data_IF_829488269406
#
_entry.id   IF_829488269406
#
_cell.length_a   1.000
_cell.length_b   1.000
_cell.length_c   1.000
_cell.angle_alpha   90.00
_cell.angle_beta   90.00
_cell.angle_gamma   90.00
#
_symmetry.space_group_name_H-M   'P 1'
#
loop_
_entity.id
_entity.type
_entity.pdbx_description
1 polymer ?
#
# COMPACT_ATOMS: atom_id res chain seq x y z
N UNK A 1 -2.50 4.80 -14.83
CA UNK A 1 -2.48 4.53 -13.72
C UNK A 1 -1.30 3.17 -13.98
N UNK A 2 -2.56 2.01 -14.35
CA UNK A 2 -1.74 0.96 -14.04
C UNK A 2 -0.67 0.69 -14.60
N UNK A 3 -0.35 1.02 -15.99
CA UNK A 3 0.68 0.79 -17.34
C UNK A 3 1.61 1.81 -16.50
N UNK A 4 1.49 2.78 -15.92
CA UNK A 4 2.61 3.24 -15.02
C UNK A 4 3.81 2.17 -14.19
N UNK A 5 2.87 1.75 -13.26
CA UNK A 5 2.97 0.99 -12.54
C UNK A 5 3.49 -0.46 -12.92
N UNK A 6 3.07 -1.11 -14.02
CA UNK A 6 3.52 -2.32 -14.85
C UNK A 6 4.91 -1.91 -15.16
N UNK A 7 5.37 -0.71 -15.94
CA UNK A 7 6.56 -0.43 -16.37
C UNK A 7 7.43 -0.52 -15.20
N UNK A 8 7.57 0.82 -13.79
CA UNK A 8 7.97 0.98 -13.26
C UNK A 8 8.54 -0.08 -12.03
N UNK A 9 7.38 -1.23 -12.18
CA UNK A 9 7.64 -2.61 -11.00
C UNK A 9 8.75 -2.94 -10.49
N UNK A 10 9.91 -3.03 -11.46
CA UNK A 10 11.19 -3.48 -11.33
C UNK A 10 12.05 -2.07 -10.30
N UNK A 11 11.75 -0.94 -11.33
CA UNK A 11 12.63 0.08 -9.68
C UNK A 11 11.89 0.23 -8.70
N UNK A 12 10.41 0.19 -8.81
CA UNK A 12 9.38 0.43 -7.79
C UNK A 12 10.17 -0.80 -6.37
N UNK A 13 10.23 -1.92 -6.63
CA UNK A 13 10.66 -3.07 -5.82
C UNK A 13 11.99 -3.21 -5.44
N UNK A 14 13.16 -2.37 -6.05
CA UNK A 14 14.50 -1.58 -5.47
C UNK A 14 14.80 -0.54 -4.47
N UNK A 15 13.78 0.32 -5.02
CA UNK A 15 13.85 1.87 -4.71
C UNK A 15 12.62 2.33 -3.59
N UNK A 16 12.01 1.99 -3.51
CA UNK A 16 10.44 2.52 -3.30
C UNK A 16 10.06 1.74 -1.97
N UNK A 17 9.75 0.29 -2.50
CA UNK A 17 9.15 -0.43 -1.88
C UNK A 17 10.23 -0.85 -0.45
N UNK A 18 11.48 -0.96 -0.04
CA UNK A 18 12.05 -1.08 0.55
C UNK A 18 11.55 0.01 2.03
N UNK A 19 11.63 1.58 1.45
CA UNK A 19 11.27 2.90 2.43
C UNK A 19 10.05 2.86 3.38
N UNK A 20 8.94 1.64 2.01
CA UNK A 20 7.65 1.38 3.02
C UNK A 20 7.31 0.57 3.66
N UNK A 21 8.52 -0.50 3.63
CA UNK A 21 8.16 -1.79 4.03
C UNK A 21 8.30 -1.09 5.56
N UNK A 22 8.98 -1.09 6.36
CA UNK A 22 9.02 -0.86 7.86
C UNK A 22 7.71 -0.40 8.03
N UNK A 23 6.63 0.65 7.22
CA UNK A 23 6.00 1.25 8.03
C UNK A 23 4.24 0.14 7.73
N UNK A 24 4.55 -0.60 5.97
CA UNK A 24 3.57 -1.47 6.31
C UNK A 24 3.38 -2.64 6.91
N UNK A 25 4.55 -3.16 7.31
CA UNK A 25 4.80 -4.50 8.27
C UNK A 25 3.80 -3.94 9.89
N UNK A 26 4.29 -2.77 9.86
CA UNK A 26 2.76 -2.79 11.09
C UNK A 26 1.62 -2.81 10.85
N UNK A 27 1.22 -3.05 9.47
CA UNK A 27 -0.22 -3.50 9.20
C UNK A 27 -0.70 -4.54 9.83
N UNK A 28 0.72 -5.99 9.38
CA UNK A 28 0.36 -6.94 10.04
C UNK A 28 0.46 -7.25 12.00
N UNK A 29 1.37 -6.27 12.34
CA UNK A 29 1.25 -6.33 14.06
C UNK A 29 -0.15 -6.08 14.61
N UNK A 30 -0.79 -5.34 13.29
CA UNK A 30 -2.29 -4.91 14.26
C UNK A 30 -3.13 -6.01 14.02
N UNK A 31 -2.80 -7.43 12.60
CA UNK A 31 -3.71 -7.88 12.17
C UNK A 31 -3.38 -9.50 13.34
N UNK A 32 -2.39 -9.26 14.37
CA UNK A 32 -1.67 -10.91 15.14
C UNK A 32 -3.17 -10.84 15.95
N UNK A 33 -3.56 -9.73 16.83
CA UNK A 33 -4.56 -10.17 17.43
C UNK A 33 -5.96 -10.34 16.96
N UNK A 34 -5.87 -10.45 15.67
CA UNK A 34 -7.23 -10.92 14.90
C UNK A 34 -6.98 -12.37 14.67
N UNK A 35 -6.10 -12.93 14.47
CA UNK A 35 -5.65 -14.12 13.82
C UNK A 35 -5.28 -15.34 14.82
N UNK A 36 -5.51 -16.58 14.53
CA UNK A 36 -4.44 -17.79 15.10
C UNK A 36 -3.54 -17.06 14.93
N UNK A 37 -2.55 -18.35 16.31
CA UNK A 37 -1.27 -17.58 16.13
C UNK A 37 -0.39 -18.00 14.77
N UNK A 38 -0.74 -19.25 14.07
CA UNK A 38 -0.41 -19.76 12.46
C UNK A 38 -1.13 -19.42 11.53
N UNK A 39 -2.49 -18.83 11.80
CA UNK A 39 -3.33 -18.37 10.62
C UNK A 39 -4.32 -19.28 10.23
N UNK A 40 -3.89 -20.51 10.94
CA UNK A 40 -5.11 -21.99 10.28
C UNK A 40 -6.30 -21.24 10.15
N UNK A 41 -7.20 -21.99 8.95
CA UNK A 41 -8.14 -21.41 8.87
C UNK A 41 -8.61 -20.02 8.35
N UNK A 42 -7.64 -19.14 8.14
CA UNK A 42 -8.07 -17.64 8.29
C UNK A 42 -7.54 -17.39 6.56
N UNK A 43 -8.18 -16.44 5.78
CA UNK A 43 -8.39 -16.05 4.92
C UNK A 43 -7.94 -14.55 4.94
N UNK A 44 -6.80 -14.78 4.48
CA UNK A 44 -6.01 -13.03 4.24
C UNK A 44 -6.03 -12.84 2.96
N UNK A 45 -6.51 -11.58 2.90
CA UNK A 45 -6.27 -10.45 1.62
C UNK A 45 -5.64 -9.17 1.88
N UNK A 46 -4.62 -8.90 1.01
CA UNK A 46 -3.57 -7.59 0.66
C UNK A 46 -4.02 -6.99 -0.87
N UNK A 47 -4.48 -5.97 -0.34
CA UNK A 47 -5.95 -5.16 -1.32
C UNK A 47 -4.51 -4.11 -1.73
N UNK A 48 -4.09 -4.04 -3.42
CA UNK A 48 -3.14 -3.23 -3.54
C UNK A 48 -1.95 -4.30 -3.40
N UNK A 49 -1.06 -5.32 -3.79
CA UNK A 49 -0.14 -6.12 -2.98
C UNK A 49 1.09 -5.34 -3.47
N UNK A 50 0.84 -4.90 -4.64
CA UNK A 50 2.09 -4.87 -5.55
C UNK A 50 3.27 -5.78 -6.09
N UNK A 51 4.40 -5.17 -5.64
CA UNK A 51 5.50 -6.19 -5.62
C UNK A 51 5.33 -6.91 -4.66
N UNK A 52 4.19 -7.50 -3.72
CA UNK A 52 4.07 -8.34 -2.66
C UNK A 52 4.60 -8.37 -1.36
N UNK A 53 5.18 -7.12 -1.04
CA UNK A 53 5.56 -6.69 0.26
C UNK A 53 5.10 -6.99 1.88
N UNK A 54 3.81 -7.06 1.83
CA UNK A 54 2.81 -7.36 2.73
C UNK A 54 1.96 -8.58 2.46
N UNK A 55 1.78 -9.28 1.31
CA UNK A 55 1.68 -10.73 0.75
C UNK A 55 2.66 -11.31 1.66
N UNK A 56 3.92 -11.06 1.12
CA UNK A 56 5.31 -12.36 1.00
C UNK A 56 5.34 -12.22 2.96
N UNK A 57 4.94 -11.11 3.43
CA UNK A 57 5.05 -10.70 5.13
C UNK A 57 3.78 -12.04 6.13
N UNK A 58 2.73 -11.94 5.26
CA UNK A 58 1.69 -12.49 5.89
C UNK A 58 2.02 -13.95 5.62
N UNK A 59 2.00 -14.41 4.61
CA UNK A 59 2.41 -16.12 4.16
C UNK A 59 3.41 -16.54 5.10
N UNK A 60 4.82 -15.90 5.33
CA UNK A 60 5.31 -16.12 6.24
C UNK A 60 5.34 -15.93 7.59
N UNK A 61 4.68 -15.21 7.87
CA UNK A 61 4.12 -14.86 9.41
C UNK A 61 2.60 -15.64 9.91
N UNK A 62 2.20 -16.30 8.92
CA UNK A 62 0.93 -17.03 8.97
C UNK A 62 0.94 -17.95 8.34
N UNK A 63 1.90 -19.31 8.19
CA UNK A 63 1.88 -20.34 7.30
C UNK A 63 1.28 -20.89 7.00
N UNK A 64 0.09 -21.38 7.81
CA UNK A 64 -1.53 -21.87 8.06
C UNK A 64 -2.52 -21.29 7.31
N UNK A 65 -2.32 -19.94 6.75
CA UNK A 65 -3.63 -18.95 6.46
C UNK A 65 -3.30 -19.07 4.80
N UNK A 66 -4.53 -18.85 4.26
CA UNK A 66 -4.72 -18.54 2.85
C UNK A 66 -4.13 -17.09 2.38
N UNK A 67 -3.28 -16.71 2.01
CA UNK A 67 -3.15 -15.55 1.64
C UNK A 67 -2.91 -15.03 0.32
N UNK A 68 -4.04 -13.83 -0.02
CA UNK A 68 -4.43 -13.42 -1.32
C UNK A 68 -3.73 -12.20 -1.52
N UNK A 69 -2.70 -11.95 -2.19
CA UNK A 69 -2.61 -10.27 -2.75
C UNK A 69 -3.10 -9.67 -3.98
N UNK A 70 -3.97 -9.15 -3.94
CA UNK A 70 -4.76 -8.32 -5.14
C UNK A 70 -4.09 -6.96 -5.47
N UNK A 71 -4.04 -6.88 -6.91
CA UNK A 71 -3.35 -5.09 -7.46
C UNK A 71 -3.86 -5.42 -8.48
N UNK A 72 -4.36 -4.27 -9.55
CA UNK A 72 -4.52 -4.02 -10.79
C UNK A 72 -3.63 -4.25 -11.68
N UNK A 73 -2.07 -3.84 -11.47
CA UNK A 73 -1.03 -4.09 -12.46
C UNK A 73 -0.42 -5.65 -12.12
N UNK A 74 -0.59 -6.06 -13.65
CA UNK A 74 0.15 -7.66 -13.63
C UNK A 74 2.04 -7.66 -13.79
N UNK A 75 2.34 -6.28 -14.04
CA UNK A 75 3.69 -5.77 -14.00
C UNK A 75 4.45 -6.35 -12.52
N UNK A 76 3.50 -5.23 -11.38
CA UNK A 76 3.96 -5.51 -10.05
C UNK A 76 3.38 -7.32 -9.66
N UNK A 77 2.53 -7.78 -10.04
CA UNK A 77 2.11 -8.60 -9.41
C UNK A 77 3.19 -10.43 -9.51
N UNK A 78 3.83 -10.24 -11.30
CA UNK A 78 4.92 -10.40 -12.14
C UNK A 78 6.10 -10.60 -10.88
N UNK A 79 6.16 -9.74 -10.38
CA UNK A 79 7.46 -9.04 -9.46
C UNK A 79 7.25 -10.14 -8.06
N UNK A 80 5.91 -10.40 -7.27
CA UNK A 80 5.20 -10.47 -6.35
C UNK A 80 5.36 -12.20 -6.12
N UNK A 81 4.78 -12.75 -7.55
CA UNK A 81 5.19 -14.27 -7.84
C UNK A 81 6.70 -14.54 -8.17
N UNK A 82 7.63 -13.76 -8.78
CA UNK A 82 8.90 -14.54 -8.73
C UNK A 82 9.37 -14.35 -7.43
N UNK A 83 9.29 -13.45 -6.39
CA UNK A 83 9.58 -13.44 -4.86
C UNK A 83 8.65 -14.90 -3.94
N UNK A 84 8.08 -15.08 -4.56
CA UNK A 84 6.60 -16.14 -3.82
C UNK A 84 7.60 -17.15 -3.66
N UNK A 85 8.23 -17.40 -5.32
CA UNK A 85 8.65 -18.78 -5.50
C UNK A 85 9.68 -19.99 -4.40
N UNK A 86 10.31 -19.12 -3.71
CA UNK A 86 11.18 -19.42 -2.46
C UNK A 86 10.31 -20.19 -1.66
N UNK A 87 8.77 -19.63 -1.49
CA UNK A 87 8.05 -19.80 -0.20
C UNK A 87 7.05 -21.30 -0.40
N UNK A 88 7.02 -22.00 0.74
CA UNK A 88 6.65 -23.27 0.81
C UNK A 88 5.16 -23.88 0.68
N UNK A 89 4.26 -22.56 0.81
CA UNK A 89 3.14 -22.20 0.71
C UNK A 89 3.22 -20.90 -0.69
N UNK A 90 3.14 -21.34 -1.17
CA UNK A 90 2.93 -19.89 -1.84
C UNK A 90 1.73 -18.69 -2.08
N UNK A 91 1.56 -17.07 -1.66
CA UNK A 91 0.29 -16.57 -1.71
C UNK A 91 -0.35 -16.56 -3.29
N UNK A 92 -1.97 -17.16 -3.18
CA UNK A 92 -2.14 -16.34 -4.62
C UNK A 92 -2.35 -15.27 -4.88
N UNK A 93 -2.25 -14.47 -6.04
CA UNK A 93 -2.00 -13.55 -6.66
C UNK A 93 -3.38 -13.36 -8.03
N UNK A 94 -4.02 -12.63 -7.71
CA UNK A 94 -5.24 -11.91 -8.78
C UNK A 94 -5.15 -10.56 -9.21
N UNK A 95 -5.46 -10.46 -10.39
CA UNK A 95 -5.49 -9.39 -11.14
C UNK A 95 -6.95 -8.76 -10.95
N UNK A 96 -6.82 -7.71 -9.71
CA UNK A 96 -7.96 -6.77 -10.02
C UNK A 96 -8.26 -5.29 -9.44
N UNK A 97 -8.66 -4.43 -9.54
CA UNK A 97 -8.85 -2.93 -8.66
C UNK A 97 -10.06 -3.59 -7.53
N UNK A 98 -9.36 -2.40 -6.72
CA UNK A 98 -9.74 -2.18 -4.70
C UNK A 98 -11.06 -2.43 -4.64
N UNK A 99 -11.76 -2.02 -5.81
CA UNK A 99 -13.35 -1.61 -5.57
C UNK A 99 -14.28 -2.51 -6.82
N UNK A 100 -13.47 -3.95 -7.24
CA UNK A 100 -14.46 -4.96 -8.15
C UNK A 100 -13.61 -6.04 -7.37
N UNK A 101 -13.65 -6.39 -6.29
CA UNK A 101 -12.82 -7.37 -5.78
C UNK A 101 -13.12 -8.75 -6.09
N UNK A 102 -12.83 -9.98 -6.78
CA UNK A 102 -13.60 -10.99 -7.71
C UNK A 102 -13.39 -12.47 -6.26
N UNK A 103 -13.80 -12.03 -5.16
CA UNK A 103 -13.67 -13.04 -3.98
C UNK A 103 -15.26 -12.94 -4.07
N UNK A 104 -16.10 -13.94 -3.37
CA UNK A 104 -17.02 -13.98 -2.89
C UNK A 104 -17.33 -13.34 -1.55
N UNK A 105 -19.01 -12.83 -1.35
CA UNK A 105 -19.11 -12.15 -0.40
C UNK A 105 -18.74 -13.06 1.14
N UNK A 106 -18.47 -12.55 2.11
CA UNK A 106 -17.95 -13.25 3.55
C UNK A 106 -16.95 -14.23 3.56
N UNK A 107 -15.35 -14.17 2.70
CA UNK A 107 -14.95 -15.19 2.18
C UNK A 107 -13.33 -14.84 3.08
N UNK A 108 -13.54 -13.81 3.74
CA UNK A 108 -12.25 -13.34 4.45
C UNK A 108 -12.48 -12.91 5.38
N UNK A 109 -11.26 -13.46 6.50
CA UNK A 109 -11.06 -13.24 7.97
C UNK A 109 -10.32 -11.34 8.00
N UNK A 110 -9.60 -11.31 7.61
CA UNK A 110 -8.85 -10.14 7.67
C UNK A 110 -8.12 -9.57 6.40
N UNK A 111 -8.49 -7.91 6.04
CA UNK A 111 -8.50 -7.33 5.16
C UNK A 111 -6.96 -6.19 5.18
N UNK A 112 -5.56 -6.14 4.80
CA UNK A 112 -4.58 -4.96 4.83
C UNK A 112 -4.72 -4.39 3.37
N UNK A 113 -4.14 -3.54 3.53
CA UNK A 113 -4.13 -2.77 2.53
C UNK A 113 -2.72 -1.35 2.57
N UNK A 114 -1.42 -1.22 2.02
CA UNK A 114 -0.79 -0.33 2.21
C UNK A 114 -0.32 0.53 1.36
N UNK A 115 -0.64 1.70 1.43
CA UNK A 115 -0.45 2.94 -0.11
C UNK A 115 -1.18 2.84 -0.76
N UNK A 116 -2.24 2.12 -1.01
CA UNK A 116 -3.26 2.31 -2.29
C UNK A 116 -4.43 2.82 -2.29
N UNK A 117 -5.01 3.49 -1.18
CA UNK A 117 -6.36 4.08 -0.64
C UNK A 117 -6.72 5.00 -1.13
N UNK A 118 -4.99 5.74 -1.63
CA UNK A 118 -5.00 7.09 -1.87
C UNK A 118 -5.31 7.18 -3.56
N UNK A 119 -5.03 5.75 -4.32
CA UNK A 119 -4.93 6.01 -5.71
C UNK A 119 -6.00 5.52 -6.15
N UNK A 120 -6.58 5.48 -5.77
CA UNK A 120 -8.10 4.74 -6.23
C UNK A 120 -9.14 5.73 -6.45
N UNK A 121 -10.19 5.87 -7.58
CA UNK A 121 -10.88 6.88 -7.73
C UNK A 121 -11.74 7.31 -6.83
N UNK A 122 -12.40 6.18 -6.17
CA UNK A 122 -13.45 6.25 -5.51
C UNK A 122 -12.62 5.48 -4.08
N UNK A 123 -12.30 5.88 -3.05
CA UNK A 123 -12.03 5.31 -1.58
C UNK A 123 -12.99 4.56 -0.89
N UNK A 124 -14.09 5.21 -0.98
CA UNK A 124 -15.25 4.82 -0.51
C UNK A 124 -16.02 3.41 -0.83
N UNK A 125 -15.96 3.60 -1.88
CA UNK A 125 -16.14 2.28 -3.63
C UNK A 125 -15.15 1.21 -2.75
N UNK A 126 -14.10 1.46 -2.76
CA UNK A 126 -13.03 0.29 -2.28
C UNK A 126 -13.38 0.14 -1.39
N UNK A 127 -13.70 0.92 -0.29
CA UNK A 127 -13.73 0.22 1.21
C UNK A 127 -15.13 -0.33 1.62
N UNK A 128 -15.71 -0.06 0.73
CA UNK A 128 -17.66 -1.00 0.40
C UNK A 128 -17.37 -2.50 0.20
N UNK A 129 -16.37 -2.25 -0.84
CA UNK A 129 -16.31 -3.76 -1.75
C UNK A 129 -15.29 -4.50 -0.55
N UNK A 130 -13.80 -3.96 -0.15
CA UNK A 130 -13.66 -5.07 0.85
C UNK A 130 -14.09 -5.16 1.98
N UNK A 131 -14.99 -4.54 2.65
CA UNK A 131 -16.43 -4.78 3.50
C UNK A 131 -16.90 -5.65 2.98
N UNK A 132 -17.78 -6.04 1.82
CA UNK A 132 -18.42 -7.29 1.40
C UNK A 132 -17.74 -8.52 1.06
N UNK A 133 -16.52 -8.54 1.36
CA UNK A 133 -15.32 -9.73 1.25
C UNK A 133 -15.43 -10.33 2.51
N UNK A 134 -15.06 -9.23 3.52
CA UNK A 134 -14.47 -9.59 4.87
C UNK A 134 -16.37 -10.41 4.94
N UNK A 135 -15.66 -11.52 6.44
CA UNK A 135 -16.37 -12.07 6.81
C UNK A 135 -17.24 -10.97 7.95
N UNK A 136 -18.47 -11.40 8.56
CA UNK A 136 -19.19 -10.98 9.29
C UNK A 136 -18.12 -10.88 10.95
N UNK A 137 -17.83 -9.94 11.54
CA UNK A 137 -17.09 -9.73 12.56
C UNK A 137 -14.76 -9.71 11.75
N UNK A 138 -14.89 -9.65 10.43
CA UNK A 138 -13.41 -9.86 9.54
C UNK A 138 -13.33 -7.89 9.78
N UNK A 139 -11.93 -7.69 9.80
CA UNK A 139 -11.08 -7.18 10.04
C UNK A 139 -10.23 -6.44 9.07
N UNK A 140 -10.36 -4.95 8.59
CA UNK A 140 -9.30 -4.39 7.55
C UNK A 140 -8.30 -3.95 8.47
N UNK A 141 -7.01 -3.53 8.13
CA UNK A 141 -6.21 -2.62 8.55
C UNK A 141 -5.41 -1.73 7.32
N UNK A 142 -5.43 -0.57 7.64
CA UNK A 142 -5.08 -0.36 6.06
C UNK A 142 -4.15 1.22 6.69
N UNK A 143 -2.61 1.35 5.78
CA UNK A 143 -1.87 2.40 5.79
C UNK A 143 -1.75 3.39 4.74
N UNK A 144 -1.87 4.73 4.88
CA UNK A 144 -2.27 5.74 3.19
C UNK A 144 -1.41 6.72 3.86
N UNK A 145 -1.10 7.99 3.35
CA UNK A 145 -0.54 9.28 3.50
C UNK A 145 -1.26 10.39 4.03
N UNK A 146 -1.17 10.51 5.26
CA UNK A 146 -1.69 12.24 5.37
C UNK A 146 -1.06 13.75 4.81
N UNK A 147 -2.20 14.07 4.17
CA UNK A 147 -1.73 15.39 3.52
C UNK A 147 -1.13 16.10 4.77
N UNK A 148 0.38 16.57 3.92
CA UNK A 148 1.40 17.18 4.39
C UNK A 148 2.23 17.50 3.58
N UNK A 149 2.32 18.93 4.08
CA UNK A 149 3.36 19.93 2.75
C UNK A 149 4.51 19.91 3.28
N UNK A 150 5.02 18.94 4.01
CA UNK A 150 6.80 18.91 4.69
C UNK A 150 7.23 18.96 3.41
N UNK A 151 8.54 19.96 3.07
CA UNK A 151 9.36 19.95 1.78
C UNK A 151 10.79 18.98 2.25
N UNK A 152 10.75 18.29 1.65
CA UNK A 152 12.05 17.67 1.06
C UNK A 152 13.38 18.17 0.20
N UNK A 153 14.15 18.30 1.11
CA UNK A 153 15.69 19.25 0.22
C UNK A 153 16.17 18.34 -1.01
N UNK A 154 16.26 16.92 -0.57
CA UNK A 154 16.77 16.55 -1.52
C UNK A 154 15.56 15.96 -2.59
N UNK A 155 14.47 15.95 -2.89
CA UNK A 155 13.34 16.47 -3.53
C UNK A 155 13.54 17.47 -4.73
N UNK A 156 13.84 18.76 -4.24
CA UNK A 156 13.84 20.06 -4.41
C UNK A 156 15.23 20.45 -5.16
N UNK A 157 16.13 19.64 -4.80
CA UNK A 157 17.65 19.36 -5.15
C UNK A 157 17.60 18.85 -6.53
N UNK A 158 16.78 18.05 -6.56
CA UNK A 158 16.58 17.33 -7.99
C UNK A 158 15.56 17.91 -9.16
N UNK A 159 14.81 18.30 -8.24
CA UNK A 159 13.35 18.99 -9.42
C UNK A 159 14.68 20.42 -10.02
N UNK A 160 15.60 21.13 -9.12
CA UNK A 160 16.19 22.42 -10.13
C UNK A 160 16.95 21.65 -10.97
N UNK A 161 17.60 20.41 -10.94
CA UNK A 161 18.29 19.91 -11.84
C UNK A 161 17.38 19.59 -13.25
N UNK A 162 15.98 19.43 -12.98
CA UNK A 162 15.63 18.83 -14.34
C UNK A 162 15.07 20.57 -14.51
N UNK A 163 14.80 21.50 -14.04
CA UNK A 163 14.36 22.75 -14.28
C UNK A 163 15.24 23.81 -14.67
N UNK A 164 16.64 23.51 -13.72
CA UNK A 164 17.47 24.10 -14.99
C UNK A 164 18.35 23.19 -16.36
N UNK A 165 18.05 21.96 -16.83
CA UNK A 165 18.09 21.81 -17.85
C UNK A 165 16.60 22.01 -18.92
N UNK A 166 15.71 22.58 -18.77
CA UNK A 166 14.58 22.91 -19.23
C UNK A 166 13.58 21.45 -19.71
N UNK A 167 13.82 20.79 -18.89
CA UNK A 167 13.04 19.10 -18.35
C UNK A 167 11.65 18.82 -17.80
N UNK A 168 10.88 19.57 -18.65
CA UNK A 168 9.20 19.73 -18.16
C UNK A 168 8.60 18.01 -18.20
N UNK A 169 7.76 17.84 -16.91
CA UNK A 169 6.98 16.84 -17.18
C UNK A 169 5.66 17.10 -18.17
N UNK A 170 5.57 16.19 -18.83
CA UNK A 170 4.32 16.03 -20.22
C UNK A 170 2.67 16.49 -19.38
N UNK A 171 2.10 17.56 -19.43
CA UNK A 171 1.28 17.79 -19.27
C UNK A 171 -0.14 16.63 -19.11
N UNK A 172 -0.23 15.74 -18.77
CA UNK A 172 -0.91 14.48 -18.95
C UNK A 172 -1.52 14.82 -17.96
N UNK A 173 -3.35 14.91 -18.10
CA UNK A 173 -4.21 14.69 -17.26
C UNK A 173 -4.25 13.78 -16.16
N UNK A 174 -3.96 14.21 -14.76
CA UNK A 174 -3.46 13.02 -13.56
C UNK A 174 -5.34 12.29 -13.44
N UNK A 175 -5.01 10.89 -13.20
CA UNK A 175 -5.96 10.21 -13.29
C UNK A 175 -6.89 10.08 -11.65
N UNK A 176 -7.79 10.53 -11.90
CA UNK A 176 -8.37 10.88 -10.70
C UNK A 176 -8.51 9.52 -9.67
N UNK A 177 -7.82 10.31 -8.48
CA UNK A 177 -7.53 9.71 -7.15
C UNK A 177 -8.10 9.85 -5.94
N UNK A 178 -8.20 9.36 -5.38
CA UNK A 178 -8.87 9.46 -3.98
C UNK A 178 -7.89 10.94 -3.23
N UNK A 179 -6.75 10.97 -3.49
CA UNK A 179 -5.63 11.50 -2.67
C UNK A 179 -5.26 11.18 -1.25
N UNK A 180 -4.35 11.95 -0.62
CA UNK A 180 -4.36 11.50 0.76
C UNK A 180 -5.00 12.25 1.82
N UNK A 181 -5.13 11.58 3.15
CA UNK A 181 -6.12 11.88 3.95
C UNK A 181 -5.89 13.12 4.50
N UNK A 182 -7.01 13.81 5.20
CA UNK A 182 -6.42 15.21 5.78
C UNK A 182 -6.14 15.21 7.17
N UNK A 183 -6.59 14.05 7.93
CA UNK A 183 -6.64 13.19 9.36
C UNK A 183 -7.13 12.36 9.49
N UNK A 184 -6.48 11.45 10.96
CA UNK A 184 -7.61 10.42 11.02
C UNK A 184 -8.99 10.88 11.83
N UNK A 185 -9.57 11.53 11.80
CA UNK A 185 -10.86 12.20 11.84
C UNK A 185 -11.55 11.77 10.25
N UNK A 186 -11.19 12.01 9.44
CA UNK A 186 -11.42 11.93 8.32
C UNK A 186 -11.20 10.26 7.50
N UNK A 187 -10.42 9.83 8.01
CA UNK A 187 -10.17 8.03 8.21
C UNK A 187 -10.96 7.37 8.75
N UNK A 188 -11.61 7.62 10.08
CA UNK A 188 -12.59 7.37 10.83
C UNK A 188 -13.84 7.28 10.65
N UNK A 189 -14.25 8.28 9.63
CA UNK A 189 -15.64 9.07 9.06
C UNK A 189 -15.52 8.06 8.05
N UNK A 190 -14.72 7.96 7.55
CA UNK A 190 -14.81 6.95 5.77
C UNK A 190 -14.95 5.61 6.20
N UNK A 191 -14.63 5.00 7.37
CA UNK A 191 -14.56 3.98 7.31
C UNK A 191 -15.73 3.93 7.74
N UNK A 192 -16.67 4.08 8.77
CA UNK A 192 -18.17 4.50 9.24
C UNK A 192 -18.55 4.76 8.32
N UNK A 193 -18.51 5.32 7.02
CA UNK A 193 -19.74 5.84 6.10
C UNK A 193 -19.96 4.36 4.96
N UNK A 194 -18.99 3.86 5.29
CA UNK A 194 -18.67 2.36 4.51
C UNK A 194 -18.74 0.90 5.19
N UNK A 195 -19.61 1.31 6.43
CA UNK A 195 -20.34 0.36 7.37
C UNK A 195 -19.36 -0.56 8.13
N UNK A 196 -18.26 0.17 8.45
CA UNK A 196 -17.19 -0.54 9.51
C UNK A 196 -17.55 -0.03 11.01
N UNK A 197 -17.62 -0.81 11.95
CA UNK A 197 -17.76 -0.35 13.12
C UNK A 197 -17.48 -2.02 14.09
N UNK A 198 -16.23 -1.64 15.04
CA UNK A 198 -15.48 -0.19 15.45
C UNK A 198 -14.65 -0.39 14.19
N UNK A 199 -14.38 1.50 14.04
CA UNK A 199 -13.83 1.96 13.31
C UNK A 199 -13.01 2.95 14.26
N UNK A 200 -11.42 3.17 13.69
CA UNK A 200 -10.18 4.01 14.25
C UNK A 200 -9.24 4.36 13.67
N UNK A 201 -8.63 5.40 13.25
CA UNK A 201 -7.64 5.93 12.96
C UNK A 201 -6.44 6.08 13.93
N UNK A 202 -4.80 6.67 13.54
CA UNK A 202 -4.00 6.85 14.57
C UNK A 202 -2.92 7.48 13.16
N UNK A 203 -2.00 8.51 13.48
CA UNK A 203 -1.18 8.63 12.98
C UNK A 203 -0.03 8.13 13.27
N UNK A 204 0.79 7.66 11.99
CA UNK A 204 2.38 7.34 12.27
C UNK A 204 3.50 8.21 11.98
N UNK A 205 4.57 8.66 11.74
CA UNK A 205 5.80 8.89 10.94
C UNK A 205 6.22 7.81 10.12
N UNK A 206 6.40 8.30 8.94
CA UNK A 206 7.67 7.25 8.12
C UNK A 206 8.46 7.82 7.93
N UNK A 207 10.15 7.63 8.89
CA UNK A 207 11.27 8.07 8.35
C UNK A 207 12.13 7.26 7.70
N UNK A 208 12.52 7.62 6.66
CA UNK A 208 14.11 6.93 5.85
C UNK A 208 15.04 8.25 5.50
N UNK A 209 16.59 7.11 6.17
CA UNK A 209 17.80 8.31 5.60
C UNK A 209 17.73 7.67 4.40
N UNK A 210 18.15 8.58 3.32
CA UNK A 210 18.48 8.65 2.29
C UNK A 210 20.12 8.76 2.29
N UNK A 211 20.66 8.17 1.26
CA UNK A 211 22.17 8.32 0.88
C UNK A 211 22.08 9.48 -0.66
N UNK A 212 22.83 10.10 -0.65
CA UNK A 212 22.68 10.71 -2.20
C UNK A 212 22.39 10.05 -3.07
N UNK A 213 23.33 8.75 -3.39
CA UNK A 213 23.02 7.86 -4.05
C UNK A 213 21.87 7.06 -3.98
N UNK A 214 21.42 6.63 -3.33
CA UNK A 214 19.79 6.06 -3.26
C UNK A 214 19.11 6.49 -3.44
N UNK A 215 19.08 7.63 -3.17
CA UNK A 215 18.02 8.63 -3.72
C UNK A 215 18.34 9.22 -4.60
N UNK A 216 19.28 9.44 -5.45
CA UNK A 216 19.41 9.70 -7.03
C UNK A 216 19.26 8.26 -7.51
N UNK A 217 19.98 7.28 -7.57
CA UNK A 217 19.03 5.91 -8.13
C UNK A 217 17.37 5.76 -7.82
N UNK A 218 17.06 6.37 -7.13
CA UNK A 218 15.13 5.85 -6.89
C UNK A 218 14.82 7.26 -7.78
N UNK A 219 15.41 8.44 -7.84
CA UNK A 219 14.67 9.36 -8.80
C UNK A 219 14.61 9.17 -10.18
N UNK A 220 15.53 8.46 -10.76
CA UNK A 220 15.87 8.30 -12.49
C UNK A 220 15.63 6.98 -12.33
N UNK A 221 15.58 6.11 -11.79
CA UNK A 221 15.26 4.89 -11.83
C UNK A 221 14.22 3.94 -11.22
N UNK A 222 13.55 4.98 -10.70
CA UNK A 222 11.86 4.68 -10.49
C UNK A 222 11.02 5.23 -10.37
N UNK A 223 11.14 6.89 -9.84
CA UNK A 223 10.16 8.39 -10.06
C UNK A 223 9.93 9.06 -11.12
N UNK A 224 11.53 9.18 -11.55
CA UNK A 224 11.06 10.21 -13.15
C UNK A 224 11.89 8.66 -14.47
N UNK A 225 12.09 7.53 -13.97
CA UNK A 225 12.37 6.65 -15.36
C UNK A 225 12.17 7.08 -16.30
N UNK A 226 10.56 6.60 -16.49
CA UNK A 226 9.89 7.44 -18.10
C UNK A 226 10.45 8.91 -18.74
N UNK A 227 10.59 9.54 -17.41
CA UNK A 227 11.12 10.95 -18.33
C UNK A 227 12.42 11.13 -18.67
N UNK A 228 13.03 10.20 -17.95
CA UNK A 228 14.75 10.23 -17.81
C UNK A 228 14.93 9.19 -19.60
N UNK A 229 14.42 8.06 -19.36
CA UNK A 229 14.54 7.11 -20.50
C UNK A 229 14.22 8.09 -21.99
N UNK A 230 13.45 8.94 -21.96
CA UNK A 230 13.04 10.12 -22.97
C UNK A 230 14.36 10.85 -23.62
N UNK A 231 14.98 10.90 -22.47
CA UNK A 231 16.06 11.98 -22.87
C UNK A 231 17.07 11.42 -24.06
N UNK A 232 17.78 12.06 -24.72
CA UNK A 232 19.17 12.00 -25.73
C UNK A 232 20.14 11.82 -24.18
N UNK A 233 21.48 10.70 -24.48
CA UNK A 233 22.15 9.91 -23.63
C UNK A 233 23.17 11.09 -23.02
N UNK A 234 23.35 12.46 -23.60
CA UNK A 234 23.83 13.10 -23.14
C UNK A 234 23.23 14.09 -22.23
N UNK A 235 21.87 14.58 -22.38
CA UNK A 235 21.63 14.96 -21.57
C UNK A 235 21.20 14.26 -19.93
N UNK A 236 20.99 12.77 -20.63
CA UNK A 236 20.67 12.62 -19.25
C UNK A 236 21.86 12.25 -18.51
N UNK A 237 23.16 12.24 -18.88
CA UNK A 237 24.64 12.28 -18.43
C UNK A 237 25.01 13.40 -17.55
N UNK A 238 24.13 14.47 -18.22
CA UNK A 238 24.11 16.05 -17.84
C UNK A 238 23.12 15.93 -16.29
N UNK A 239 22.37 15.87 -16.59
CA UNK A 239 21.01 15.42 -15.57
C UNK A 239 21.33 15.16 -13.70
N UNK A 240 22.14 13.40 -14.34
CA UNK A 240 23.01 12.68 -13.09
C UNK A 240 23.93 13.73 -12.51
N UNK A 241 25.24 14.01 -13.34
CA UNK A 241 25.84 15.23 -12.81
C UNK A 241 25.50 15.60 -12.29
N UNK A 242 24.46 16.80 -12.47
CA UNK A 242 23.67 17.78 -11.49
C UNK A 242 23.29 17.61 -10.55
N UNK A 243 21.98 17.05 -10.76
CA UNK A 243 21.66 16.24 -9.36
C UNK A 243 21.98 15.70 -8.39
N UNK A 244 23.08 14.77 -8.79
CA UNK A 244 24.24 14.38 -7.68
C UNK A 244 25.02 15.18 -7.18
N UNK A 245 25.65 16.03 -8.00
CA UNK A 245 26.29 17.00 -7.14
C UNK A 245 25.74 18.00 -6.31
N UNK A 246 24.11 18.34 -6.70
CA UNK A 246 23.68 18.82 -5.66
C UNK A 246 23.01 18.22 -4.11
N UNK A 247 22.88 16.94 -4.51
CA UNK A 247 22.24 15.84 -3.53
C UNK A 247 23.98 15.59 -2.22
N UNK A 248 25.09 15.45 -3.31
CA UNK A 248 26.48 15.42 -2.22
C UNK A 248 26.99 16.56 -1.30
N UNK A 249 25.40 17.62 -1.75
CA UNK A 249 25.88 19.16 -1.14
C UNK A 249 25.12 19.02 0.17
N UNK A 250 24.34 18.54 0.28
CA UNK A 250 23.08 18.51 1.12
C UNK A 250 23.57 17.56 2.66
N UNK A 251 22.87 17.96 3.89
CA UNK A 251 23.40 17.48 4.81
C UNK A 251 22.62 15.96 5.02
N UNK A 252 23.19 15.31 6.33
CA UNK A 252 22.28 14.45 6.23
C UNK A 252 20.65 14.21 6.73
N UNK A 253 20.18 15.68 7.44
CA UNK A 253 19.01 16.04 7.90
C UNK A 253 18.46 16.53 6.76
N UNK A 254 19.09 17.09 5.84
CA UNK A 254 18.16 16.87 4.48
C UNK A 254 17.67 15.93 3.24
N UNK A 255 18.62 14.68 3.82
CA UNK A 255 18.93 13.71 3.08
C UNK A 255 17.52 12.49 4.11
N UNK A 256 17.38 12.90 5.33
CA UNK A 256 16.03 12.51 6.24
C UNK A 256 14.51 13.03 5.46
N UNK A 257 13.75 11.69 4.58
CA UNK A 257 12.64 11.67 4.59
C UNK A 257 12.00 11.48 5.44
N UNK A 258 10.77 12.78 5.70
CA UNK A 258 9.82 12.38 6.90
C UNK A 258 8.57 12.52 6.20
N UNK A 259 7.74 11.54 6.28
CA UNK A 259 6.43 11.69 5.68
C UNK A 259 5.30 11.61 7.19
N UNK A 260 4.15 12.29 7.03
CA UNK A 260 2.64 11.65 7.92
C UNK A 260 2.22 10.39 7.39
N UNK A 261 1.84 9.53 8.19
CA UNK A 261 1.28 8.26 7.57
C UNK A 261 -0.41 8.37 8.59
N UNK A 262 -1.28 7.54 7.94
CA UNK A 262 -2.41 7.51 8.65
C UNK A 262 -2.93 5.84 8.56
N UNK A 263 -2.90 5.54 9.84
CA UNK A 263 -3.35 4.03 9.67
C UNK A 263 -4.62 4.32 10.47
N UNK A 264 -5.41 3.12 9.47
CA UNK A 264 -6.86 3.10 9.69
C UNK A 264 -7.16 1.62 9.65
N UNK A 265 -7.90 1.53 10.82
CA UNK A 265 -8.77 0.11 11.41
C UNK A 265 -10.06 0.06 11.10
N UNK A 266 -11.25 -1.12 10.84
CA UNK A 266 -12.54 -1.13 11.42
C UNK A 266 -12.36 -2.87 10.94
N UNK A 267 -13.96 -3.14 11.73
CA UNK A 267 -14.36 -4.35 11.86
C UNK A 267 -15.82 -4.43 10.80
N UNK A 268 -15.40 -5.20 9.94
CA UNK A 268 -17.86 -5.82 9.76
C UNK A 268 -18.33 -5.80 10.73
N UNK A 269 -19.23 -5.57 11.00
CA UNK A 269 -20.26 -5.83 11.99
C UNK A 269 -20.86 -7.42 11.92
N UNK A 270 -20.82 -7.78 13.32
CA UNK A 270 -21.58 -8.89 12.93
C UNK A 270 -23.11 -8.53 12.79
N UNK A 271 -23.49 -9.57 11.55
CA UNK A 271 -25.31 -9.53 11.21
C UNK A 271 -26.17 -9.95 12.52
N UNK A 272 -27.15 -9.18 13.17
CA UNK A 272 -28.10 -9.49 13.80
C UNK A 272 -28.52 -10.92 14.08
N UNK A 273 -29.12 -11.13 13.00
CA UNK A 273 -29.41 -12.32 12.78
C UNK A 273 -29.21 -13.77 12.72
N UNK A 274 -27.61 -13.28 12.99
CA UNK A 274 -26.87 -15.15 12.67
C UNK A 274 -26.96 -15.16 14.41
N UNK A 275 -26.61 -14.08 15.55
CA UNK A 275 -26.90 -14.63 16.84
C UNK A 275 -27.91 -15.11 17.30
N UNK A 276 -29.28 -14.74 16.78
CA UNK A 276 -30.27 -15.14 17.48
C UNK A 276 -30.46 -17.26 16.70
N UNK A 277 -29.65 -17.33 15.72
CA UNK A 277 -30.12 -18.48 15.07
C UNK A 277 -28.81 -19.50 16.29
N UNK A 278 -27.76 -18.70 16.58
CA UNK A 278 -26.81 -20.21 17.61
C UNK A 278 -27.11 -20.23 19.08
N UNK A 279 -28.20 -19.04 19.40
CA UNK A 279 -28.66 -19.42 20.96
C UNK A 279 -29.96 -20.07 20.90
N UNK A 280 -30.65 -20.08 19.68
CA UNK A 280 -32.15 -20.92 19.50
C UNK A 280 -31.43 -22.85 19.37
N UNK A 281 -30.52 -22.74 18.99
CA UNK A 281 -29.81 -24.12 18.73
C UNK A 281 -29.17 -24.38 19.92
N UNK A 282 -28.54 -24.01 20.80
CA UNK A 282 -27.96 -23.72 22.41
C UNK A 282 -29.06 -24.20 22.82
N UNK A 283 -30.21 -23.77 22.91
CA UNK A 283 -31.56 -24.04 23.78
C UNK A 283 -32.53 -24.77 23.25
N UNK A 284 -32.51 -25.56 22.33
CA UNK A 284 -32.69 -26.86 22.07
C UNK A 284 -32.28 -27.98 21.89
N UNK A 285 -31.11 -27.74 22.14
CA UNK A 285 -30.09 -29.13 22.47
C UNK A 285 -29.96 -29.44 24.38
N UNK A 286 -30.70 -29.07 25.23
CA UNK A 286 -30.54 -28.80 26.29
C UNK A 286 -32.00 -29.13 27.13
N UNK A 287 -32.92 -29.92 26.31
CA UNK A 287 -33.84 -30.67 26.73
C UNK A 287 -33.76 -32.28 25.98
#
# INVERSE_FOLDING_TARGET
>A
MTDRYDRRAGGYARHWAPVLAPTALRLLDLADAWLPRDGAGATILDVGAGTGTLTLAAARRWPAAHVIGLDPSEGMLAVARQAARSLHRPPRFVTAAADAIPLPEASVDVAVSSFVLQLVPDRLAALREIRRVLRPGGRLAYATWLADDRPFAASEAVDAAFDELGIEEPEEPEPARAGDLASTGAAAAQLRRSGFRPAGARTHLLEHAWTAESYLAYRLQCYDEELVAALEPDRQARLETMARARLTGLGGEELHFRAGIVFGWGQRPYEYAAYQATDSRAARGAR
#
